data_IF_709238054385
#
_entry.id   IF_709238054385
#
_cell.length_a   1.000
_cell.length_b   1.000
_cell.length_c   1.000
_cell.angle_alpha   90.00
_cell.angle_beta   90.00
_cell.angle_gamma   90.00
#
_symmetry.space_group_name_H-M   'P 1'
#
loop_
_entity.id
_entity.type
_entity.pdbx_description
1 polymer ?
#
# COMPACT_ATOMS: atom_id res chain seq x y z
N UNK A 1 13.09 -1.85 15.60
CA UNK A 1 12.27 -3.39 14.95
C UNK A 1 11.53 -2.93 13.77
N UNK A 2 11.67 -3.80 12.68
CA UNK A 2 10.49 -3.36 11.57
C UNK A 2 9.52 -4.66 11.77
N UNK A 3 8.26 -4.23 11.82
CA UNK A 3 7.15 -4.99 11.09
C UNK A 3 6.35 -5.47 9.75
N UNK A 4 6.83 -6.41 9.10
CA UNK A 4 6.27 -6.77 7.77
C UNK A 4 4.47 -7.69 8.12
N UNK A 5 3.57 -6.37 7.53
CA UNK A 5 2.17 -6.80 7.12
C UNK A 5 1.79 -7.49 5.85
N UNK A 6 1.35 -8.58 5.54
CA UNK A 6 0.72 -9.07 4.56
C UNK A 6 -0.79 -9.09 4.44
N UNK A 7 -1.20 -7.88 3.04
CA UNK A 7 -2.51 -8.03 2.36
C UNK A 7 -3.03 -8.03 1.28
N UNK A 8 -4.21 -8.83 1.04
CA UNK A 8 -4.81 -8.84 -0.20
C UNK A 8 -5.24 -7.35 -0.81
N UNK A 9 -5.16 -6.61 -0.04
CA UNK A 9 -5.67 -4.97 -0.36
C UNK A 9 -4.63 -4.62 -1.60
N UNK A 10 -5.74 -3.96 -2.21
CA UNK A 10 -5.18 -3.73 -3.69
C UNK A 10 -5.05 -1.95 -3.91
N UNK A 11 -4.00 -1.79 -3.85
CA UNK A 11 -3.74 0.42 -3.95
C UNK A 11 -3.24 0.29 -5.21
N UNK A 12 -3.12 1.89 -5.39
CA UNK A 12 -2.56 2.16 -6.99
C UNK A 12 -0.96 2.91 -6.28
N UNK A 13 -0.42 2.81 -7.34
CA UNK A 13 1.21 3.78 -7.25
C UNK A 13 1.43 4.74 -8.30
N UNK A 14 1.90 5.65 -8.06
CA UNK A 14 2.24 6.73 -9.18
C UNK A 14 3.83 7.07 -9.23
N UNK A 15 3.95 7.93 -10.25
CA UNK A 15 5.32 7.58 -10.86
C UNK A 15 6.41 8.07 -9.68
N UNK A 16 5.87 9.07 -9.20
CA UNK A 16 6.68 9.48 -7.75
C UNK A 16 7.17 8.69 -6.21
N UNK A 17 6.23 6.76 -6.83
CA UNK A 17 6.45 6.21 -5.80
C UNK A 17 5.19 6.00 -4.61
N UNK A 18 4.43 7.35 -4.65
CA UNK A 18 3.44 7.48 -3.56
C UNK A 18 2.55 6.37 -3.66
N UNK A 19 1.61 5.74 -2.40
CA UNK A 19 0.65 4.59 -2.50
C UNK A 19 -0.35 5.33 -2.33
N UNK A 20 -1.48 4.72 -2.88
CA UNK A 20 -3.21 5.35 -2.50
C UNK A 20 -3.94 4.36 -2.21
N UNK A 21 -5.15 4.44 -1.84
CA UNK A 21 -6.51 3.45 -1.46
C UNK A 21 -7.23 4.16 -1.20
N UNK A 22 -8.52 3.58 -1.74
CA UNK A 22 -9.65 4.59 -1.58
C UNK A 22 -10.60 4.10 0.18
N UNK A 23 -9.69 3.20 0.60
CA UNK A 23 -10.41 2.77 1.98
C UNK A 23 -9.34 3.47 3.14
N UNK A 24 -9.66 2.76 4.50
CA UNK A 24 -9.12 2.82 5.54
C UNK A 24 -8.07 2.54 5.83
N UNK A 25 -7.56 1.66 4.83
CA UNK A 25 -6.08 0.87 4.96
C UNK A 25 -4.81 1.99 4.19
N UNK A 26 -4.88 3.55 4.70
CA UNK A 26 -4.22 4.32 4.59
C UNK A 26 -3.32 4.50 5.34
N UNK A 27 -2.30 5.69 5.23
CA UNK A 27 -1.01 6.08 6.13
C UNK A 27 -1.63 5.86 7.94
N UNK A 28 -2.85 6.69 8.34
CA UNK A 28 -2.98 6.68 9.41
C UNK A 28 -3.52 5.80 10.07
N UNK A 29 -3.85 4.41 9.30
CA UNK A 29 -4.20 3.14 9.72
C UNK A 29 -2.72 2.42 10.04
N UNK A 30 -1.77 2.78 9.04
CA UNK A 30 -0.47 2.12 8.99
C UNK A 30 0.50 2.77 10.42
N UNK A 31 0.11 4.23 10.68
CA UNK A 31 1.04 5.07 11.56
C UNK A 31 0.63 3.96 13.05
N UNK A 32 -0.70 3.58 13.45
CA UNK A 32 -1.16 3.21 14.52
C UNK A 32 -0.05 1.82 15.09
N UNK A 33 0.55 1.25 14.52
CA UNK A 33 1.85 0.32 14.36
C UNK A 33 2.98 1.02 14.53
N UNK A 34 3.57 1.82 14.11
CA UNK A 34 4.58 3.07 14.82
C UNK A 34 4.37 3.23 16.43
N UNK A 35 3.45 2.62 16.93
CA UNK A 35 3.65 3.38 18.47
C UNK A 35 4.27 1.96 19.16
N UNK A 36 4.73 0.99 18.76
CA UNK A 36 5.15 -0.34 18.51
C UNK A 36 6.59 -0.99 18.40
N UNK A 37 6.33 -0.55 17.03
CA UNK A 37 7.41 -1.15 15.61
C UNK A 37 7.98 0.34 15.12
N UNK A 38 9.66 0.08 14.84
CA UNK A 38 10.15 1.60 14.38
C UNK A 38 9.68 1.70 12.95
N UNK A 39 9.02 0.75 12.49
CA UNK A 39 8.97 0.69 10.86
C UNK A 39 7.60 -0.39 10.67
N UNK A 40 6.92 -0.17 9.35
CA UNK A 40 6.00 -1.11 8.93
C UNK A 40 6.17 -1.01 7.31
N UNK A 41 6.61 -2.41 7.09
CA UNK A 41 6.38 -2.38 5.49
C UNK A 41 4.98 -3.51 5.13
N UNK A 42 4.60 -2.97 3.99
CA UNK A 42 3.39 -3.60 3.93
C UNK A 42 3.42 -4.01 2.62
N UNK A 43 3.24 -5.46 2.87
CA UNK A 43 3.59 -6.52 1.38
C UNK A 43 1.68 -6.67 1.02
N UNK A 44 1.73 -6.06 -0.48
CA UNK A 44 0.68 -5.80 -0.99
C UNK A 44 0.25 -5.53 -2.34
N UNK A 45 -0.69 -5.77 -3.06
CA UNK A 45 -0.68 -5.49 -4.63
C UNK A 45 -0.72 -4.19 -4.89
N UNK A 46 -0.48 -3.75 -5.68
CA UNK A 46 0.34 -2.27 -6.03
C UNK A 46 -0.03 -2.07 -7.72
N UNK A 47 -1.02 -1.55 -8.03
CA UNK A 47 -1.10 -1.09 -9.70
C UNK A 47 -0.41 -0.15 -10.07
N UNK A 48 0.47 0.38 -10.86
CA UNK A 48 0.70 1.66 -11.14
C UNK A 48 -0.63 2.10 -11.66
N UNK A 49 -0.45 3.30 -11.40
CA UNK A 49 -1.57 4.14 -12.07
C UNK A 49 -1.01 5.56 -12.68
N UNK A 50 -1.06 6.32 -13.66
CA UNK A 50 -0.88 7.50 -14.09
C UNK A 50 -1.85 8.67 -13.49
N UNK A 51 -2.78 8.37 -12.81
CA UNK A 51 -4.09 9.55 -12.06
C UNK A 51 -4.65 8.42 -10.99
N UNK A 52 -4.78 9.34 -9.97
CA UNK A 52 -5.05 8.89 -8.44
C UNK A 52 -6.47 9.31 -8.21
N UNK A 53 -7.46 8.93 -8.06
CA UNK A 53 -8.95 9.56 -7.73
C UNK A 53 -8.60 10.79 -6.55
N UNK A 54 -9.34 12.16 -6.54
CA UNK A 54 -9.20 12.93 -5.78
C UNK A 54 -9.65 12.33 -4.02
N UNK A 55 -10.58 11.22 -3.95
CA UNK A 55 -10.74 10.79 -2.77
C UNK A 55 -9.42 9.96 -1.82
N UNK A 56 -8.65 9.25 -2.86
CA UNK A 56 -8.10 8.25 -2.29
C UNK A 56 -7.03 8.94 -1.70
N UNK A 57 -6.68 8.27 -0.63
CA UNK A 57 -5.92 8.78 0.72
C UNK A 57 -4.00 7.65 0.56
N UNK A 58 -3.35 8.95 0.54
CA UNK A 58 -1.77 8.10 0.91
C UNK A 58 -1.86 7.28 1.86
N UNK A 59 -1.17 6.19 1.47
CA UNK A 59 -1.07 5.16 2.20
C UNK A 59 0.31 4.39 2.60
N UNK A 60 1.92 5.13 1.67
CA UNK A 60 3.14 5.32 2.44
C UNK A 60 3.28 6.71 3.31
N UNK A 61 3.78 6.75 4.13
CA UNK A 61 4.24 8.14 4.52
C UNK A 61 6.25 7.43 5.17
N UNK A 62 6.30 8.62 6.38
CA UNK A 62 7.39 8.34 6.87
C UNK A 62 7.45 7.25 7.75
N UNK A 63 8.28 6.23 7.98
CA UNK A 63 8.54 4.91 8.29
C UNK A 63 7.61 3.84 8.21
N UNK A 64 6.56 4.15 7.16
CA UNK A 64 5.92 3.06 6.20
C UNK A 64 6.35 3.08 5.12
N UNK A 65 6.35 2.13 4.31
CA UNK A 65 7.01 1.52 3.43
C UNK A 65 6.17 0.30 2.41
N UNK A 66 5.86 0.21 1.24
CA UNK A 66 5.51 -0.74 0.62
C UNK A 66 6.34 -1.74 -0.23
N UNK A 67 5.85 -3.04 -0.03
CA UNK A 67 6.69 -4.00 -0.48
C UNK A 67 5.57 -4.50 -2.56
N UNK A 68 5.66 -4.07 -3.83
CA UNK A 68 4.82 -4.63 -4.16
C UNK A 68 4.54 -5.71 -4.83
N UNK A 69 3.18 -6.16 -4.60
CA UNK A 69 2.94 -7.74 -5.00
C UNK A 69 2.68 -7.48 -6.66
N UNK A 70 1.87 -7.99 -7.98
CA UNK A 70 1.64 -8.12 -9.14
C UNK A 70 0.11 -7.99 -8.66
N UNK A 71 -1.06 -7.20 -9.79
CA UNK A 71 -2.00 -6.72 -9.17
C UNK A 71 -3.17 -7.49 -9.89
N UNK A 72 -2.74 -8.65 -10.12
CA UNK A 72 -3.59 -9.72 -10.73
C UNK A 72 -4.94 -10.11 -10.75
N UNK A 73 -5.74 -9.55 -11.28
CA UNK A 73 -7.39 -10.19 -11.33
C UNK A 73 -8.24 -10.96 -12.28
N UNK A 74 -8.47 -11.80 -11.68
CA UNK A 74 -9.24 -13.35 -12.01
C UNK A 74 -8.51 -14.01 -11.99
N UNK A 75 -8.98 -15.46 -12.63
CA UNK A 75 -7.96 -16.60 -12.64
C UNK A 75 -7.08 -16.18 -13.30
N UNK A 76 -7.24 -15.73 -14.93
CA UNK A 76 -6.30 -15.36 -15.92
C UNK A 76 -4.83 -14.53 -16.15
N UNK A 77 -5.24 -13.30 -15.04
CA UNK A 77 -3.63 -13.21 -14.71
C UNK A 77 -2.70 -13.37 -14.12
N UNK A 78 -2.76 -14.31 -13.60
CA UNK A 78 -2.10 -15.15 -12.72
C UNK A 78 -1.21 -16.11 -13.21
N UNK A 79 -1.70 -16.60 -14.67
CA UNK A 79 -0.66 -17.53 -15.77
C UNK A 79 0.07 -16.77 -16.54
#
# INVERSE_FOLDING_TARGET
MRVTVTTEFRYLATADGAVWSPSSLAYPFWSRYLAVFDQVRVVARVQSATRVPATYLRCDGDRVSFAPLPPYQGPFQYL
#
